data_IF_287751485691
#
_entry.id   IF_287751485691
#
_cell.length_a   1.000
_cell.length_b   1.000
_cell.length_c   1.000
_cell.angle_alpha   90.00
_cell.angle_beta   90.00
_cell.angle_gamma   90.00
#
_symmetry.space_group_name_H-M   'P 1'
#
loop_
_entity.id
_entity.type
_entity.pdbx_description
1 polymer ?
#
# COMPACT_ATOMS: atom_id res chain seq x y z
N UNK A 1 -23.76 10.12 19.12
CA UNK A 1 -22.45 10.06 19.93
C UNK A 1 -21.20 9.75 19.14
N UNK A 2 -20.40 10.36 19.49
CA UNK A 2 -19.02 9.92 18.81
C UNK A 2 -17.99 9.28 19.27
N UNK A 3 -17.27 8.77 18.34
CA UNK A 3 -16.04 7.84 19.23
C UNK A 3 -15.25 8.23 20.27
N UNK A 4 -15.24 9.48 21.10
CA UNK A 4 -14.58 9.52 21.81
C UNK A 4 -15.90 9.49 23.05
N UNK A 5 -17.02 9.69 23.25
CA UNK A 5 -18.06 9.20 23.53
C UNK A 5 -18.20 7.86 24.08
N UNK A 6 -18.00 6.76 23.21
CA UNK A 6 -17.38 5.58 23.63
C UNK A 6 -16.44 4.96 23.99
N UNK A 7 -15.24 5.51 24.07
CA UNK A 7 -14.16 4.99 24.74
C UNK A 7 -14.00 5.65 26.58
N UNK A 8 -14.77 6.99 26.56
CA UNK A 8 -14.93 7.53 28.02
C UNK A 8 -15.95 6.77 28.70
N UNK A 9 -17.17 6.16 27.99
CA UNK A 9 -17.52 5.20 28.69
C UNK A 9 -17.38 3.96 29.16
N UNK A 10 -16.08 3.96 28.07
CA UNK A 10 -15.54 2.34 28.76
C UNK A 10 -14.30 2.70 29.72
N UNK A 11 -14.46 3.75 30.14
CA UNK A 11 -12.89 3.78 30.97
C UNK A 11 -14.04 4.41 31.80
N UNK A 12 -15.12 4.64 32.34
CA UNK A 12 -15.77 4.82 33.94
C UNK A 12 -15.49 4.09 34.78
N UNK A 13 -15.81 2.77 34.32
CA UNK A 13 -15.67 1.51 35.67
C UNK A 13 -14.28 0.44 35.21
N UNK A 14 -13.06 0.62 35.81
CA UNK A 14 -12.35 -0.47 35.93
C UNK A 14 -10.70 0.29 36.24
N UNK A 15 -10.17 0.70 37.29
CA UNK A 15 -9.37 1.00 37.53
C UNK A 15 -7.85 -0.61 37.31
N UNK A 16 -7.11 0.19 36.69
CA UNK A 16 -5.64 -0.89 37.00
C UNK A 16 -5.60 -2.07 35.77
N UNK A 17 -6.63 -2.45 34.87
CA UNK A 17 -6.65 -3.11 33.60
C UNK A 17 -6.17 -2.94 32.35
N UNK A 18 -7.62 -2.37 31.91
CA UNK A 18 -7.56 -1.35 30.47
C UNK A 18 -6.64 -0.45 30.13
N UNK A 19 -6.30 -0.02 30.94
CA UNK A 19 -5.10 1.40 30.78
C UNK A 19 -4.11 1.08 30.10
N UNK A 20 -3.28 -0.53 30.66
CA UNK A 20 -2.45 -1.17 30.56
C UNK A 20 -2.64 -1.92 29.18
N UNK A 21 -3.36 -2.15 28.80
CA UNK A 21 -3.09 -2.89 27.16
C UNK A 21 -3.70 -1.99 26.37
N UNK A 22 -4.61 -0.91 26.29
CA UNK A 22 -4.91 0.60 25.86
C UNK A 22 -3.58 0.97 25.77
N UNK A 23 -2.51 1.20 26.85
CA UNK A 23 -1.05 2.27 26.59
C UNK A 23 -0.31 1.24 25.93
N UNK A 24 -0.50 -0.57 26.24
CA UNK A 24 0.52 -1.50 25.13
C UNK A 24 0.30 -1.60 24.16
N UNK A 25 -1.23 -1.13 23.64
CA UNK A 25 -1.62 -1.25 22.45
C UNK A 25 -1.16 -0.14 21.37
N UNK A 26 -1.24 1.12 22.12
CA UNK A 26 -0.41 2.71 21.46
C UNK A 26 1.14 2.12 21.63
N UNK A 27 2.18 1.60 22.72
CA UNK A 27 3.21 1.65 22.43
C UNK A 27 3.49 0.11 21.81
N UNK A 28 2.97 -1.14 21.24
CA UNK A 28 3.16 -1.51 20.44
C UNK A 28 2.75 -1.32 18.96
N UNK A 29 4.36 -0.68 18.62
CA UNK A 29 4.21 -0.62 17.03
C UNK A 29 3.78 -1.55 16.24
N UNK A 30 3.69 -0.98 15.06
CA UNK A 30 3.32 -1.72 13.77
C UNK A 30 4.71 -2.51 12.74
N UNK A 31 4.40 -3.65 12.40
CA UNK A 31 6.00 -4.18 11.33
C UNK A 31 5.07 -4.04 10.15
N UNK A 32 5.26 -3.95 9.48
CA UNK A 32 4.71 -3.64 8.04
C UNK A 32 5.77 -4.16 6.49
N UNK A 33 5.47 -5.63 6.22
CA UNK A 33 6.29 -6.46 5.38
C UNK A 33 5.86 -5.84 4.04
N UNK A 34 7.17 -5.77 3.61
CA UNK A 34 6.46 -4.62 1.95
C UNK A 34 7.85 -5.14 1.02
N UNK A 35 7.15 -5.38 -0.42
CA UNK A 35 8.42 -5.04 -0.85
C UNK A 35 9.01 -4.00 -1.66
N UNK A 36 10.34 -3.50 -1.93
CA UNK A 36 10.65 -2.43 -2.54
C UNK A 36 12.05 -3.24 -3.11
N UNK A 37 11.69 -2.39 -4.64
CA UNK A 37 12.61 -2.32 -5.61
C UNK A 37 13.04 -4.39 -5.90
N UNK A 38 12.05 -5.03 -5.40
CA UNK A 38 12.21 -6.38 -5.52
C UNK A 38 12.55 -6.77 -4.51
N UNK A 39 12.80 -6.18 -3.09
CA UNK A 39 13.53 -6.83 -1.69
C UNK A 39 12.52 -6.58 -0.77
N UNK A 40 12.20 -7.80 -0.04
CA UNK A 40 11.22 -7.34 1.57
C UNK A 40 12.10 -6.54 2.21
N UNK A 41 11.17 -5.79 2.56
CA UNK A 41 11.69 -4.69 3.69
C UNK A 41 10.66 -4.51 4.62
N UNK A 42 11.28 -5.19 6.16
CA UNK A 42 10.48 -4.78 6.75
C UNK A 42 10.32 -2.93 7.48
N UNK A 43 9.50 -2.29 7.73
CA UNK A 43 9.38 -0.99 7.86
C UNK A 43 8.68 -0.87 9.77
N UNK A 44 9.58 -0.59 10.76
CA UNK A 44 8.93 -0.90 12.02
C UNK A 44 8.78 0.54 12.38
N UNK A 45 7.48 0.75 13.09
CA UNK A 45 7.09 2.00 13.29
C UNK A 45 6.37 2.39 14.75
N UNK A 46 6.20 2.67 15.82
CA UNK A 46 5.86 3.14 16.72
C UNK A 46 4.23 3.30 16.18
N UNK A 47 3.63 3.98 15.35
CA UNK A 47 2.27 4.40 14.63
C UNK A 47 1.94 3.34 13.92
N UNK A 48 0.62 3.26 14.20
CA UNK A 48 -0.43 2.06 13.25
C UNK A 48 -0.77 3.29 12.17
N UNK A 49 -0.62 2.66 10.85
CA UNK A 49 -1.05 3.10 9.67
C UNK A 49 -2.22 2.70 9.27
N UNK A 50 -3.17 2.96 8.55
CA UNK A 50 -4.80 2.14 8.14
C UNK A 50 -4.33 1.98 6.62
N UNK A 51 -3.34 0.86 6.02
CA UNK A 51 -3.19 -0.28 5.13
C UNK A 51 -3.53 -1.35 5.00
N UNK A 52 -3.77 -2.15 3.80
CA UNK A 52 -4.01 -3.52 3.99
C UNK A 52 -3.32 -3.60 2.68
N UNK A 53 -3.12 -5.24 2.38
CA UNK A 53 -2.01 -6.13 1.85
C UNK A 53 -2.13 -5.36 0.49
N UNK A 54 -1.36 -4.94 -0.16
CA UNK A 54 -1.16 -4.72 -1.65
C UNK A 54 -0.37 -3.09 -2.05
N UNK A 55 -0.55 -2.09 -3.00
CA UNK A 55 0.52 -1.10 -3.44
C UNK A 55 -0.20 0.17 -2.20
N UNK A 56 1.29 0.35 -1.38
CA UNK A 56 1.02 1.14 -0.33
C UNK A 56 2.02 2.41 -0.71
N UNK A 57 1.76 3.60 -0.81
CA UNK A 57 2.71 4.72 -0.19
C UNK A 57 3.13 4.79 0.91
N UNK A 58 5.19 4.83 0.69
CA UNK A 58 5.79 5.28 2.59
C UNK A 58 6.28 6.44 2.37
N UNK A 59 5.78 7.51 2.93
CA UNK A 59 6.69 8.92 3.51
C UNK A 59 7.72 8.63 3.99
N UNK A 60 8.82 8.47 4.36
CA UNK A 60 10.12 8.96 4.83
C UNK A 60 10.16 9.98 5.25
N UNK A 61 10.39 10.33 6.56
CA UNK A 61 11.25 11.95 7.15
C UNK A 61 12.39 12.04 7.03
N UNK A 62 12.82 12.97 6.64
CA UNK A 62 14.37 13.80 6.61
C UNK A 62 15.46 12.56 6.85
N UNK A 63 14.99 11.79 8.67
CA UNK A 63 15.93 10.92 8.98
C UNK A 63 16.09 9.46 8.63
N UNK A 64 14.82 9.27 7.78
CA UNK A 64 15.22 7.70 6.66
C UNK A 64 13.50 7.05 8.07
N UNK A 65 12.89 7.56 8.97
CA UNK A 65 12.03 6.82 9.60
C UNK A 65 10.75 6.82 8.63
N UNK A 66 10.03 6.08 8.76
CA UNK A 66 8.46 6.16 8.36
C UNK A 66 7.83 7.48 8.95
N UNK A 67 7.67 8.34 7.82
CA UNK A 67 6.45 9.20 8.90
C UNK A 67 4.90 9.06 7.89
N UNK A 68 4.27 8.85 7.25
CA UNK A 68 3.26 8.70 6.85
C UNK A 68 3.22 6.78 5.44
N UNK A 69 2.42 6.50 6.10
CA UNK A 69 1.76 5.41 4.88
C UNK A 69 0.56 5.51 4.29
N UNK A 70 -0.29 5.54 3.36
CA UNK A 70 -1.33 5.65 2.95
C UNK A 70 -1.34 4.25 1.68
N UNK A 71 -2.59 3.90 1.46
CA UNK A 71 -3.47 3.32 1.01
C UNK A 71 -3.04 3.11 -0.94
N UNK A 72 -2.83 2.70 -1.68
CA UNK A 72 -2.83 3.16 -2.92
C UNK A 72 -4.57 2.13 -3.83
N UNK A 73 -5.00 3.16 -4.53
CA UNK A 73 -6.36 2.29 -5.39
C UNK A 73 -6.07 1.31 -6.08
N UNK A 74 -6.16 -0.02 -5.91
CA UNK A 74 -6.57 -0.54 -6.89
C UNK A 74 -6.89 -0.50 -8.47
N UNK A 75 -6.43 -1.04 -9.43
CA UNK A 75 -6.75 -0.59 -10.83
C UNK A 75 -6.62 -1.60 -11.57
N UNK A 76 -7.92 -2.72 -12.02
CA UNK A 76 -7.19 -3.63 -13.46
C UNK A 76 -6.96 -3.36 -14.54
N UNK A 77 -6.38 -3.49 -15.02
CA UNK A 77 -5.24 -3.39 -16.47
C UNK A 77 -5.90 -3.93 -17.23
N UNK A 78 -6.59 -3.70 -18.57
CA UNK A 78 -6.92 -4.57 -19.64
C UNK A 78 -6.00 -3.93 -20.55
N UNK A 79 -4.94 -3.00 -20.57
CA UNK A 79 -3.89 -2.67 -21.93
C UNK A 79 -2.58 -2.07 -21.14
N UNK A 80 -1.98 -2.22 -21.84
CA UNK A 80 -0.73 -1.60 -21.41
C UNK A 80 0.16 -1.05 -22.63
N UNK A 81 0.43 0.25 -22.23
CA UNK A 81 1.26 1.02 -23.56
C UNK A 81 2.66 1.89 -22.43
N UNK A 82 3.54 2.29 -23.11
CA UNK A 82 4.85 2.73 -22.67
C UNK A 82 4.92 3.71 -21.66
N UNK A 83 3.31 4.83 -21.48
CA UNK A 83 3.32 5.45 -20.21
C UNK A 83 2.41 5.84 -19.65
N UNK A 84 1.26 4.55 -19.85
CA UNK A 84 0.04 4.20 -19.34
C UNK A 84 -0.57 3.53 -19.24
N UNK A 85 -1.78 3.28 -18.71
CA UNK A 85 -1.96 2.10 -18.43
C UNK A 85 -3.71 2.03 -18.66
N UNK A 86 -4.68 0.86 -19.46
CA UNK A 86 -6.05 1.12 -19.75
C UNK A 86 -6.56 0.33 -18.63
N UNK A 87 -7.76 1.00 -17.74
CA UNK A 87 -8.90 0.00 -17.30
C UNK A 87 -10.67 0.50 -17.72
N UNK A 88 -11.03 -0.58 -18.99
CA UNK A 88 -11.86 -0.23 -19.90
C UNK A 88 -11.64 1.01 -20.98
N UNK A 89 -12.40 2.01 -20.87
CA UNK A 89 -12.17 3.29 -21.45
C UNK A 89 -11.42 4.55 -20.71
N UNK A 90 -10.80 4.23 -19.46
CA UNK A 90 -10.19 5.02 -18.81
C UNK A 90 -8.85 5.10 -18.96
N UNK A 91 -8.17 5.94 -18.96
CA UNK A 91 -6.63 5.90 -19.16
C UNK A 91 -6.06 6.28 -17.80
N UNK A 92 -4.86 5.68 -17.24
CA UNK A 92 -3.92 6.14 -15.82
C UNK A 92 -2.38 6.11 -16.91
N UNK A 93 -1.92 7.32 -16.55
CA UNK A 93 -0.76 7.22 -16.80
C UNK A 93 0.40 6.72 -15.95
N UNK A 94 1.34 6.55 -15.97
CA UNK A 94 2.19 5.73 -15.60
C UNK A 94 3.29 6.73 -14.55
N UNK A 95 3.69 6.43 -13.19
CA UNK A 95 4.80 7.35 -12.99
C UNK A 95 6.18 6.56 -13.54
N UNK A 96 7.38 7.93 -13.99
CA UNK A 96 8.40 7.58 -14.96
C UNK A 96 9.13 6.54 -13.96
N UNK A 97 9.28 6.10 -12.43
CA UNK A 97 9.23 5.37 -11.23
C UNK A 97 8.53 4.25 -11.28
N UNK A 98 7.68 4.06 -11.81
CA UNK A 98 6.83 2.95 -11.74
C UNK A 98 7.89 1.19 -12.03
N UNK A 99 6.99 0.51 -10.20
CA UNK A 99 7.86 -0.73 -10.13
C UNK A 99 6.91 -1.67 -10.72
N UNK A 100 7.54 -2.63 -11.15
CA UNK A 100 6.52 -3.65 -11.76
C UNK A 100 6.81 -4.70 -11.03
N UNK A 101 6.28 -6.15 -10.69
CA UNK A 101 5.94 -6.92 -10.16
C UNK A 101 5.70 -8.17 -10.77
N UNK A 102 6.24 -9.26 -10.87
CA UNK A 102 5.05 -10.80 -11.04
C UNK A 102 5.02 -11.26 -9.75
N UNK A 103 3.83 -11.45 -9.21
CA UNK A 103 3.55 -12.53 -8.33
C UNK A 103 3.11 -13.63 -8.79
N UNK A 104 4.11 -14.46 -7.91
CA UNK A 104 3.92 -16.10 -8.56
C UNK A 104 4.39 -16.86 -7.17
N UNK A 105 3.12 -18.06 -6.95
CA UNK A 105 3.46 -18.84 -5.58
C UNK A 105 3.42 -17.57 -4.27
N UNK A 106 2.82 -17.03 -3.84
CA UNK A 106 2.75 -16.08 -2.27
C UNK A 106 4.19 -15.08 -2.75
N UNK A 107 4.78 -15.08 -3.69
CA UNK A 107 6.18 -14.40 -3.75
C UNK A 107 5.72 -13.04 -4.68
N UNK A 108 6.65 -11.74 -4.68
CA UNK A 108 6.80 -10.86 -5.67
C UNK A 108 8.50 -10.70 -5.93
N UNK A 109 8.38 -10.80 -7.36
CA UNK A 109 9.77 -10.15 -7.94
C UNK A 109 9.44 -9.40 -8.72
N UNK A 110 10.50 -8.62 -8.48
CA UNK A 110 10.84 -7.25 -9.84
C UNK A 110 10.79 -7.95 -10.85
N UNK A 111 9.76 -6.65 -12.15
CA UNK A 111 10.21 -7.28 -13.44
C UNK A 111 10.24 -6.16 -13.83
N UNK A 112 9.80 -5.86 -15.86
CA UNK A 112 9.82 -4.65 -16.35
C UNK A 112 8.37 -5.25 -17.14
N UNK A 113 8.05 -3.75 -17.76
CA UNK A 113 6.98 -3.86 -18.15
C UNK A 113 7.16 -4.68 -20.09
N UNK A 114 8.10 -4.85 -20.24
CA UNK A 114 8.69 -5.77 -21.64
C UNK A 114 8.53 -7.11 -21.10
N UNK A 115 7.89 -7.88 -19.83
CA UNK A 115 8.66 -9.13 -19.40
C UNK A 115 6.89 -9.64 -18.90
N UNK A 116 5.90 -8.90 -19.20
CA UNK A 116 4.18 -9.04 -19.02
C UNK A 116 3.20 -8.37 -19.97
N UNK A 117 2.16 -8.94 -20.09
CA UNK A 117 0.83 -8.61 -21.02
C UNK A 117 -0.16 -9.10 -20.42
N UNK A 118 -1.24 -8.66 -21.20
CA UNK A 118 -2.09 -8.55 -20.69
C UNK A 118 -3.27 -9.77 -21.11
N UNK A 119 -2.28 -10.64 -21.61
CA UNK A 119 -3.05 -11.76 -22.42
C UNK A 119 -2.70 -13.11 -21.22
N UNK A 120 -1.39 -13.26 -20.98
CA UNK A 120 -0.67 -14.32 -20.32
C UNK A 120 -0.81 -13.76 -18.75
N UNK A 121 -1.70 -12.79 -18.20
CA UNK A 121 -1.42 -12.41 -17.18
C UNK A 121 -2.82 -11.16 -16.75
N UNK A 122 -3.57 -11.34 -15.64
CA UNK A 122 -3.86 -10.81 -14.66
C UNK A 122 -3.47 -9.59 -14.24
N UNK A 123 -3.85 -8.62 -14.50
CA UNK A 123 -2.83 -6.80 -14.08
C UNK A 123 -3.32 -6.59 -13.04
N UNK A 124 -3.29 -5.81 -11.68
CA UNK A 124 -3.91 -4.72 -11.04
C UNK A 124 -2.64 -3.54 -11.12
N UNK A 125 -2.91 -2.06 -11.23
CA UNK A 125 -2.08 -1.01 -10.83
C UNK A 125 -2.38 -0.65 -9.70
N UNK A 126 -1.50 -0.30 -8.92
CA UNK A 126 -1.58 0.66 -7.86
C UNK A 126 -1.75 2.00 -8.16
N UNK A 127 -2.86 2.60 -8.13
CA UNK A 127 -2.83 4.32 -8.34
C UNK A 127 -3.18 5.15 -6.98
N UNK A 128 -2.08 6.45 -7.13
CA UNK A 128 -1.89 7.42 -6.42
C UNK A 128 -2.93 8.41 -6.89
N UNK A 129 -4.29 8.18 -5.50
CA UNK A 129 -5.44 8.83 -6.07
C UNK A 129 -5.01 10.30 -5.16
N UNK A 130 -3.61 10.66 -4.34
CA UNK A 130 -3.52 11.55 -3.15
C UNK A 130 -3.36 13.11 -4.28
N UNK A 131 -3.87 13.67 -4.00
CA UNK A 131 -4.08 14.71 -5.23
C UNK A 131 -3.08 16.01 -4.95
N UNK A 132 -1.90 15.38 -4.80
CA UNK A 132 -0.32 16.29 -5.38
C UNK A 132 -0.69 16.53 -6.65
N UNK A 133 0.79 17.06 -6.71
CA UNK A 133 0.92 17.58 -8.25
C UNK A 133 1.85 16.66 -8.69
N UNK A 134 2.31 15.39 -7.76
CA UNK A 134 2.79 14.38 -8.20
C UNK A 134 2.20 13.39 -8.33
N UNK A 135 0.64 12.72 -7.53
CA UNK A 135 -0.16 12.13 -8.05
C UNK A 135 -1.04 11.79 -9.20
N UNK A 136 -2.25 10.64 -9.29
CA UNK A 136 -2.39 11.08 -10.45
C UNK A 136 -1.72 9.57 -11.36
N UNK A 137 -1.64 8.70 -10.75
CA UNK A 137 -0.78 7.91 -11.36
C UNK A 137 -0.38 6.86 -10.92
N UNK A 138 -0.23 5.40 -11.97
CA UNK A 138 0.07 4.25 -11.43
C UNK A 138 1.48 4.20 -10.83
N UNK A 139 1.75 3.61 -9.85
CA UNK A 139 3.02 3.75 -9.23
C UNK A 139 3.76 2.55 -8.92
N UNK A 140 2.75 1.61 -8.93
CA UNK A 140 3.21 -0.29 -8.57
C UNK A 140 2.22 -1.19 -9.41
N UNK A 141 2.77 -1.95 -10.84
CA UNK A 141 2.33 -2.71 -11.45
C UNK A 141 2.66 -4.16 -10.95
N UNK A 142 1.54 -5.01 -10.62
CA UNK A 142 1.48 -6.32 -10.94
C UNK A 142 0.55 -7.55 -11.61
N UNK A 143 1.62 -8.27 -11.77
CA UNK A 143 1.15 -8.89 -12.86
C UNK A 143 0.87 -10.45 -12.17
N UNK A 144 0.01 -10.98 -12.17
CA UNK A 144 -0.34 -12.18 -12.30
C UNK A 144 -0.44 -13.38 -12.92
N UNK A 145 0.05 -14.03 -12.80
CA UNK A 145 0.11 -15.46 -14.11
C UNK A 145 -0.85 -15.90 -14.28
N UNK A 146 -1.80 -16.14 -15.27
CA UNK A 146 -2.99 -16.62 -15.31
C UNK A 146 -3.15 -18.40 -15.30
N UNK A 147 -3.80 -19.18 -15.19
CA UNK A 147 -3.16 -20.80 -14.90
C UNK A 147 -3.46 -21.38 -16.50
#
# INVERSE_FOLDING_TARGET
ASLASYLLKIGANSTTGVVSSVLDYLSSGANYVCYVNGEQTTYKTSVKYPVLAGGISVRKTASGSVGTMAQLLPVTVDQLGAASVRSGSTRYETADDMQVYLWYKGKYYATTLSQINAEDYSLIGWYDAHGSAAGGKIRVLVAVKKD
#
